data_IF_696483938969
#
_entry.id   IF_696483938969
#
_cell.length_a   1.000
_cell.length_b   1.000
_cell.length_c   1.000
_cell.angle_alpha   90.00
_cell.angle_beta   90.00
_cell.angle_gamma   90.00
#
_symmetry.space_group_name_H-M   'P 1'
#
loop_
_entity.id
_entity.type
_entity.pdbx_description
1 polymer ?
#
# COMPACT_ATOMS: atom_id res chain seq x y z
N UNK A 1 1.96 7.33 8.15
CA UNK A 1 3.40 6.41 7.44
C UNK A 1 4.35 6.52 7.63
N UNK A 2 5.76 5.91 7.88
CA UNK A 2 7.14 6.28 7.45
C UNK A 2 7.87 5.12 6.54
N UNK A 3 8.50 5.36 5.66
CA UNK A 3 9.46 4.86 4.74
C UNK A 3 10.15 3.88 5.52
N UNK A 4 10.27 3.75 6.77
CA UNK A 4 10.96 1.97 7.21
C UNK A 4 9.47 1.20 7.56
N UNK A 5 8.50 1.67 7.52
CA UNK A 5 7.12 0.56 8.02
C UNK A 5 6.90 0.30 6.45
N UNK A 6 7.94 0.68 5.24
CA UNK A 6 7.91 -0.49 4.18
C UNK A 6 9.10 -1.19 3.88
N UNK A 7 8.94 -2.47 3.22
CA UNK A 7 10.27 -3.19 3.03
C UNK A 7 10.48 -3.15 1.46
N UNK A 8 11.44 -2.69 0.54
CA UNK A 8 11.77 -2.96 -0.46
C UNK A 8 12.02 -4.11 -1.10
N UNK A 9 10.88 -4.74 -2.39
CA UNK A 9 11.17 -6.44 -2.50
C UNK A 9 11.29 -6.20 -4.51
N UNK A 10 11.39 -5.15 -4.88
CA UNK A 10 11.72 -4.86 -6.26
C UNK A 10 12.20 -3.30 -6.49
N UNK A 11 12.76 -2.77 -8.05
CA UNK A 11 13.35 -1.40 -8.11
C UNK A 11 12.20 -0.13 -7.92
N UNK A 12 10.92 -1.12 -8.11
CA UNK A 12 9.91 0.14 -8.05
C UNK A 12 8.97 -0.59 -7.10
N UNK A 13 8.84 -1.65 -6.54
CA UNK A 13 7.82 -2.11 -5.56
C UNK A 13 8.50 -2.72 -4.19
N UNK A 14 7.52 -1.81 -3.53
CA UNK A 14 7.49 -1.80 -1.95
C UNK A 14 6.51 -2.60 -1.60
N UNK A 15 6.57 -3.69 -0.39
CA UNK A 15 6.11 -4.26 0.30
C UNK A 15 5.61 -3.60 2.24
N UNK A 16 3.82 -3.08 2.42
CA UNK A 16 3.89 -2.95 3.90
C UNK A 16 3.81 -4.31 4.51
N UNK A 17 4.73 -4.71 5.30
CA UNK A 17 4.51 -6.11 5.93
C UNK A 17 2.97 -6.16 6.77
N UNK A 18 2.67 -7.08 6.73
CA UNK A 18 1.24 -7.42 7.17
C UNK A 18 1.41 -7.51 8.58
N UNK A 19 0.50 -6.77 9.08
CA UNK A 19 0.39 -6.25 10.98
C UNK A 19 -0.86 -6.01 11.48
N UNK A 20 -1.53 -6.39 12.54
CA UNK A 20 -2.63 -5.97 13.03
C UNK A 20 -3.55 -7.32 12.39
N UNK A 21 -4.47 -7.06 12.01
CA UNK A 21 -5.72 -7.88 11.68
C UNK A 21 -6.16 -7.90 9.92
N UNK A 22 -4.44 -7.09 9.08
CA UNK A 22 -4.44 -7.70 7.70
C UNK A 22 -4.53 -9.36 7.53
N UNK A 23 -5.01 -9.60 6.60
CA UNK A 23 -5.08 -10.83 5.77
C UNK A 23 -3.75 -11.12 5.00
N UNK A 24 -3.53 -10.32 4.45
CA UNK A 24 -2.37 -10.17 3.37
C UNK A 24 -1.67 -8.98 3.81
N UNK A 25 -0.32 -8.81 3.33
CA UNK A 25 0.71 -7.53 2.91
C UNK A 25 0.03 -6.70 2.05
N UNK A 26 0.60 -5.44 2.35
CA UNK A 26 -0.26 -4.51 0.97
C UNK A 26 1.34 -3.98 0.17
N UNK A 27 1.17 -4.29 -1.09
CA UNK A 27 2.19 -3.49 -1.88
C UNK A 27 1.94 -2.29 -2.92
N UNK A 28 2.80 -1.64 -3.03
CA UNK A 28 2.86 -0.27 -3.45
C UNK A 28 3.56 -0.32 -4.57
N UNK A 29 3.63 0.14 -6.06
CA UNK A 29 4.38 -0.12 -6.98
C UNK A 29 4.33 1.58 -7.20
N UNK A 30 5.94 2.39 -7.12
CA UNK A 30 6.12 3.63 -7.02
C UNK A 30 7.79 3.24 -7.08
N UNK A 31 8.38 4.06 -7.45
CA UNK A 31 9.55 4.51 -7.60
C UNK A 31 10.11 5.51 -5.87
N UNK A 32 11.45 5.63 -5.54
CA UNK A 32 11.33 5.79 -4.29
C UNK A 32 11.15 7.09 -4.20
N UNK A 33 11.18 8.50 -4.93
CA UNK A 33 10.41 9.65 -4.99
C UNK A 33 9.31 9.92 -5.22
N UNK A 34 8.68 8.65 -5.80
CA UNK A 34 7.13 8.01 -6.38
C UNK A 34 6.37 8.30 -4.72
N UNK A 35 7.30 6.78 -3.54
CA UNK A 35 6.86 6.65 -2.19
C UNK A 35 7.16 8.08 -1.54
N UNK A 36 7.91 8.95 -1.74
CA UNK A 36 8.10 10.33 -0.51
C UNK A 36 7.11 11.16 -0.98
N UNK A 37 6.55 10.65 -1.86
CA UNK A 37 5.45 12.44 -2.36
C UNK A 37 4.46 11.26 -1.79
N UNK A 38 3.90 9.88 -1.92
CA UNK A 38 2.96 9.22 -1.87
C UNK A 38 2.69 9.46 -0.04
N UNK A 39 3.72 9.05 0.71
CA UNK A 39 3.81 9.10 1.98
C UNK A 39 3.40 10.36 2.50
N UNK A 40 2.90 11.63 1.76
CA UNK A 40 2.22 12.59 2.15
C UNK A 40 0.83 13.09 2.10
N UNK A 41 0.13 11.69 1.64
CA UNK A 41 -1.24 10.96 1.58
C UNK A 41 -1.02 9.79 2.69
N UNK A 42 -2.65 9.74 3.38
CA UNK A 42 -3.10 8.62 4.00
C UNK A 42 -3.60 7.47 3.02
N UNK A 43 -3.25 7.95 1.44
CA UNK A 43 -3.69 6.35 0.90
C UNK A 43 -3.29 5.23 0.98
N UNK A 44 -1.99 5.07 1.67
CA UNK A 44 -1.27 3.84 1.71
C UNK A 44 -2.27 3.72 3.02
N UNK A 45 -3.13 3.88 3.66
CA UNK A 45 -3.46 3.49 5.02
C UNK A 45 -4.59 2.72 4.51
N UNK A 46 -5.01 3.40 3.76
CA UNK A 46 -6.44 2.14 2.67
C UNK A 46 -5.80 1.36 2.40
N UNK A 47 -4.73 1.04 1.66
CA UNK A 47 -4.51 -0.08 1.10
C UNK A 47 -4.20 -1.36 1.96
N UNK A 48 -3.81 -0.39 3.12
CA UNK A 48 -3.73 -1.67 4.18
C UNK A 48 -5.11 -1.89 5.14
N UNK A 49 -5.70 -1.08 4.94
CA UNK A 49 -7.50 -1.60 5.62
C UNK A 49 -7.84 -2.33 5.13
N UNK A 50 -7.98 -2.47 3.14
CA UNK A 50 -7.94 -3.47 1.73
C UNK A 50 -7.25 -5.05 2.47
N UNK A 51 -6.02 -5.10 3.09
CA UNK A 51 -5.77 -5.69 3.44
C UNK A 51 -6.31 -6.78 4.31
N UNK A 52 -7.50 -5.89 5.45
CA UNK A 52 -7.75 -6.72 6.25
C UNK A 52 -9.57 -7.36 5.50
N UNK A 53 -9.20 -7.17 4.25
CA UNK A 53 -11.01 -7.92 4.16
C UNK A 53 -10.92 -9.42 3.60
N UNK A 54 -12.17 -9.73 3.97
CA UNK A 54 -12.16 -11.92 4.08
C UNK A 54 -12.30 -11.80 2.64
N UNK A 55 -11.21 -13.16 2.49
CA UNK A 55 -11.35 -13.75 0.74
C UNK A 55 -10.25 -12.88 0.35
N UNK A 56 -9.55 -11.81 0.38
CA UNK A 56 -8.56 -10.92 -0.33
C UNK A 56 -7.35 -12.27 -0.51
N UNK A 57 -6.91 -11.74 -1.70
CA UNK A 57 -5.88 -12.94 -1.92
C UNK A 57 -4.48 -12.31 -2.35
N UNK A 58 -3.51 -12.97 -2.31
CA UNK A 58 -1.79 -12.81 -2.12
C UNK A 58 -1.59 -10.76 -0.84
N UNK A 59 -2.14 -10.20 -1.97
CA UNK A 59 -1.88 -8.62 -1.30
C UNK A 59 -2.60 -7.88 -1.60
N UNK A 60 -2.85 -6.39 -0.89
CA UNK A 60 -3.68 -5.34 -1.64
C UNK A 60 -2.83 -4.76 -2.13
N UNK A 61 -3.07 -4.43 -3.55
CA UNK A 61 -2.19 -3.20 -4.52
C UNK A 61 -2.17 -2.27 -4.71
N UNK A 62 -1.59 -1.16 -5.01
CA UNK A 62 -1.33 -0.21 -5.44
C UNK A 62 -1.03 0.44 -6.58
N UNK A 63 -1.37 1.06 -7.13
CA UNK A 63 -0.27 1.59 -8.64
C UNK A 63 0.52 2.99 -8.35
N UNK A 64 0.98 3.34 -8.65
CA UNK A 64 1.95 4.52 -8.87
C UNK A 64 0.93 5.94 -8.49
N UNK A 65 0.40 6.19 -9.35
CA UNK A 65 -0.89 7.19 -8.83
C UNK A 65 -1.75 6.88 -7.72
N UNK A 66 -1.22 5.80 -6.73
CA UNK A 66 -2.37 5.94 -5.38
C UNK A 66 -2.24 7.22 -4.87
N UNK A 67 -3.78 7.54 -4.55
CA UNK A 67 -4.29 8.66 -3.83
C UNK A 67 -5.41 8.34 -2.82
N UNK A 68 -5.85 9.20 -1.94
CA UNK A 68 -6.92 9.15 -1.07
C UNK A 68 -8.29 8.80 -1.89
N UNK A 69 -8.74 7.60 -1.45
CA UNK A 69 -10.27 7.75 -1.94
C UNK A 69 -11.31 7.14 -1.33
N UNK A 70 -12.37 6.89 -1.64
CA UNK A 70 -13.84 6.22 -0.57
C UNK A 70 -13.32 4.53 -0.36
N UNK A 71 -13.10 4.46 1.10
CA UNK A 71 -12.42 3.05 1.77
C UNK A 71 -11.57 2.73 0.71
N UNK A 72 -11.41 1.97 -0.48
CA UNK A 72 -10.45 1.78 -1.02
C UNK A 72 -9.24 3.03 -1.72
N UNK A 73 -7.95 3.13 -2.00
CA UNK A 73 -7.27 4.57 -2.53
C UNK A 73 -7.52 4.18 -4.13
N UNK A 74 -7.52 5.43 -4.52
CA UNK A 74 -7.62 5.53 -5.41
C UNK A 74 -6.52 5.13 -6.63
N UNK A 75 -6.36 3.88 -7.67
CA UNK A 75 -5.09 3.12 -7.96
C UNK A 75 -4.80 1.95 -7.38
N UNK A 76 -6.04 1.64 -6.58
CA UNK A 76 -6.14 0.26 -5.60
C UNK A 76 -6.72 -0.93 -6.45
N UNK A 77 -5.99 -1.73 -6.06
CA UNK A 77 -6.59 -3.36 -6.76
C UNK A 77 -6.60 -4.54 -5.55
#
# INVERSE_FOLDING_TARGET
MNKNDFKQIGPALWEIPKTGGMRVPARIYATENMLEAILQDKAPEQAMNVAHLPGIVNFSLAMPDIHWGYGFPIGGV
#
